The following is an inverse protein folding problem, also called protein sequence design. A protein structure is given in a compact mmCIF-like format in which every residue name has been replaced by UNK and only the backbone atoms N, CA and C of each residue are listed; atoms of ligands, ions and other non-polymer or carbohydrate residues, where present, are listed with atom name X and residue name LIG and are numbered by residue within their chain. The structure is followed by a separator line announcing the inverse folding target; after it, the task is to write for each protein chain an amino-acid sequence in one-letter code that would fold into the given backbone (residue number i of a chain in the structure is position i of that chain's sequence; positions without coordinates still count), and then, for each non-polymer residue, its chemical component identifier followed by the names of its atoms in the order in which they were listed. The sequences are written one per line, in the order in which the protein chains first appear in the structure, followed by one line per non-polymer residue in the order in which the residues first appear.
data_IF_860573260111
#
_entry.id   IF_860573260111
#
_cell.length_a   1.000
_cell.length_b   1.000
_cell.length_c   1.000
_cell.angle_alpha   90.00
_cell.angle_beta   90.00
_cell.angle_gamma   90.00
#
_symmetry.space_group_name_H-M   'P 1'
#
loop_
_entity.id
_entity.type
_entity.pdbx_description
1 polymer ?
2 non-polymer ?
3 non-polymer ?
4 non-polymer ?
5 non-polymer ?
6 water ?
#
# COMPACT_ATOMS: atom_id res chain seq x y z
N UNK A 1 -8.12 15.02 17.35
CA UNK A 1 -7.41 15.91 16.43
C UNK A 1 -8.11 15.71 15.11
N UNK A 2 -8.32 14.42 14.82
CA UNK A 2 -8.84 13.96 13.54
C UNK A 2 -10.21 14.54 13.26
N UNK A 3 -10.50 14.73 11.98
CA UNK A 3 -11.76 15.29 11.55
C UNK A 3 -12.45 14.31 10.62
N UNK A 4 -13.73 14.09 10.86
CA UNK A 4 -14.52 13.25 9.98
C UNK A 4 -15.20 14.14 8.95
N UNK A 5 -15.24 13.67 7.72
CA UNK A 5 -15.86 14.35 6.58
C UNK A 5 -16.77 13.33 5.89
N UNK A 6 -18.03 13.32 6.28
CA UNK A 6 -18.95 12.32 5.75
C UNK A 6 -19.39 12.63 4.33
N UNK A 7 -19.08 13.80 3.79
CA UNK A 7 -19.42 14.08 2.40
C UNK A 7 -18.63 13.21 1.43
N UNK A 8 -17.54 12.59 1.90
CA UNK A 8 -16.79 11.69 1.02
C UNK A 8 -17.54 10.39 0.78
N UNK A 9 -18.53 10.08 1.61
CA UNK A 9 -19.23 8.82 1.48
C UNK A 9 -19.92 8.69 0.13
N UNK A 10 -20.32 9.81 -0.48
CA UNK A 10 -21.01 9.70 -1.77
C UNK A 10 -20.11 9.09 -2.83
N UNK A 11 -18.80 9.32 -2.77
CA UNK A 11 -17.91 8.71 -3.76
C UNK A 11 -17.95 7.20 -3.66
N UNK A 12 -18.15 6.66 -2.46
CA UNK A 12 -18.35 5.22 -2.32
C UNK A 12 -19.75 4.81 -2.77
N UNK A 13 -20.77 5.50 -2.30
CA UNK A 13 -22.12 5.04 -2.60
C UNK A 13 -22.46 5.16 -4.09
N UNK A 14 -21.88 6.14 -4.77
CA UNK A 14 -22.08 6.24 -6.22
C UNK A 14 -21.64 4.95 -6.92
N UNK A 15 -20.65 4.25 -6.38
CA UNK A 15 -20.15 3.01 -6.97
C UNK A 15 -20.64 1.77 -6.23
N UNK A 16 -21.74 1.90 -5.48
CA UNK A 16 -22.30 0.80 -4.70
C UNK A 16 -21.20 0.12 -3.88
N UNK A 17 -20.41 0.95 -3.18
CA UNK A 17 -19.23 0.49 -2.48
C UNK A 17 -19.27 0.94 -1.02
N UNK A 18 -18.51 0.23 -0.18
CA UNK A 18 -18.30 0.60 1.21
C UNK A 18 -16.81 0.60 1.49
N UNK A 19 -16.34 1.62 2.19
CA UNK A 19 -14.90 1.70 2.46
C UNK A 19 -14.55 2.94 3.23
N UNK A 20 -13.24 3.16 3.35
CA UNK A 20 -12.70 4.31 4.06
C UNK A 20 -11.58 4.93 3.26
N UNK A 21 -11.52 6.27 3.29
CA UNK A 21 -10.35 7.03 2.88
C UNK A 21 -9.87 7.79 4.10
N UNK A 22 -8.55 7.78 4.29
CA UNK A 22 -7.89 8.57 5.32
C UNK A 22 -6.88 9.45 4.62
N UNK A 23 -6.88 10.73 4.96
CA UNK A 23 -5.92 11.70 4.43
C UNK A 23 -5.17 12.33 5.59
N UNK A 24 -3.90 12.65 5.36
CA UNK A 24 -3.10 13.37 6.34
C UNK A 24 -2.39 14.52 5.65
N UNK A 25 -2.69 15.75 6.08
CA UNK A 25 -2.06 16.98 5.60
C UNK A 25 -0.78 17.18 6.39
N UNK A 26 0.35 16.96 5.75
CA UNK A 26 1.61 16.95 6.49
C UNK A 26 1.95 18.33 7.06
N UNK A 27 1.78 19.39 6.27
CA UNK A 27 2.13 20.71 6.77
C UNK A 27 1.33 21.03 8.02
N UNK A 28 0.04 20.69 8.03
CA UNK A 28 -0.85 21.07 9.10
C UNK A 28 -0.94 20.02 10.21
N UNK A 29 -0.34 18.87 10.02
CA UNK A 29 -0.40 17.78 11.00
C UNK A 29 -1.84 17.49 11.37
N UNK A 30 -2.67 17.28 10.35
CA UNK A 30 -4.11 17.13 10.52
C UNK A 30 -4.58 15.97 9.66
N UNK A 31 -5.38 15.10 10.26
CA UNK A 31 -5.97 13.96 9.59
C UNK A 31 -7.46 14.12 9.35
N UNK A 32 -7.94 13.47 8.29
CA UNK A 32 -9.32 13.54 7.85
C UNK A 32 -9.74 12.16 7.38
N UNK A 33 -10.99 11.78 7.63
CA UNK A 33 -11.49 10.50 7.16
C UNK A 33 -13.00 10.57 7.00
N UNK A 34 -13.56 9.70 6.15
CA UNK A 34 -15.01 9.64 6.04
C UNK A 34 -15.66 8.84 7.16
N UNK A 35 -14.91 7.97 7.85
CA UNK A 35 -15.49 7.11 8.87
C UNK A 35 -14.41 6.74 9.86
N UNK A 36 -14.48 7.35 11.05
CA UNK A 36 -13.43 7.18 12.06
C UNK A 36 -13.29 5.73 12.49
N UNK A 37 -14.40 5.02 12.63
CA UNK A 37 -14.30 3.62 13.07
C UNK A 37 -13.58 2.77 12.04
N UNK A 38 -13.96 2.90 10.77
CA UNK A 38 -13.32 2.04 9.78
C UNK A 38 -11.88 2.47 9.52
N UNK A 39 -11.57 3.75 9.71
CA UNK A 39 -10.18 4.18 9.60
C UNK A 39 -9.26 3.42 10.54
N UNK A 40 -9.78 2.97 11.69
CA UNK A 40 -9.00 2.26 12.71
C UNK A 40 -9.19 0.75 12.67
N UNK A 41 -9.92 0.23 11.70
CA UNK A 41 -10.19 -1.18 11.60
C UNK A 41 -9.06 -1.88 10.85
N UNK A 42 -8.53 -2.93 11.43
CA UNK A 42 -7.38 -3.61 10.86
C UNK A 42 -7.82 -4.68 9.86
N UNK A 43 -7.11 -4.74 8.74
CA UNK A 43 -7.35 -5.71 7.69
C UNK A 43 -6.03 -6.35 7.28
N UNK A 44 -6.11 -7.51 6.64
CA UNK A 44 -4.95 -8.10 6.01
C UNK A 44 -4.37 -7.10 5.01
N UNK A 45 -3.04 -6.97 4.92
CA UNK A 45 -2.45 -5.93 4.07
C UNK A 45 -2.34 -6.29 2.60
N UNK A 46 -2.36 -7.58 2.26
CA UNK A 46 -2.18 -8.01 0.89
C UNK A 46 -0.92 -7.36 0.32
N UNK A 47 -0.93 -6.96 -0.94
CA UNK A 47 0.30 -6.46 -1.55
C UNK A 47 0.76 -5.12 -1.05
N UNK A 48 0.01 -4.44 -0.17
CA UNK A 48 0.62 -3.29 0.47
C UNK A 48 1.81 -3.69 1.32
N UNK A 49 1.88 -4.96 1.74
CA UNK A 49 3.03 -5.47 2.47
C UNK A 49 4.29 -5.48 1.62
N UNK A 50 4.15 -5.37 0.31
CA UNK A 50 5.35 -5.27 -0.51
C UNK A 50 6.19 -4.03 -0.22
N UNK A 51 5.62 -2.99 0.38
CA UNK A 51 6.43 -1.82 0.73
C UNK A 51 7.41 -2.22 1.82
N UNK A 52 6.98 -2.68 3.00
CA UNK A 52 8.00 -3.10 4.00
C UNK A 52 8.83 -4.29 3.58
N UNK A 53 8.27 -5.23 2.82
CA UNK A 53 9.06 -6.38 2.45
C UNK A 53 10.17 -6.00 1.47
N UNK A 54 9.93 -5.00 0.62
CA UNK A 54 11.01 -4.49 -0.23
C UNK A 54 12.11 -3.83 0.59
N UNK A 55 11.74 -3.07 1.62
CA UNK A 55 12.74 -2.46 2.50
C UNK A 55 13.61 -3.52 3.13
N UNK A 56 13.00 -4.61 3.58
CA UNK A 56 13.73 -5.67 4.25
C UNK A 56 14.66 -6.37 3.27
N UNK A 57 14.15 -6.68 2.09
CA UNK A 57 14.96 -7.36 1.08
C UNK A 57 16.17 -6.53 0.69
N UNK A 58 16.00 -5.22 0.52
CA UNK A 58 17.14 -4.37 0.21
C UNK A 58 18.11 -4.29 1.37
N UNK A 59 17.60 -4.15 2.57
CA UNK A 59 18.51 -3.81 3.66
C UNK A 59 19.30 -5.04 4.08
N UNK A 60 18.78 -6.25 3.83
CA UNK A 60 19.53 -7.48 4.05
C UNK A 60 20.36 -7.89 2.85
N UNK A 61 20.27 -7.19 1.73
CA UNK A 61 21.04 -7.54 0.56
C UNK A 61 20.48 -8.67 -0.26
N UNK A 62 19.25 -9.12 0.01
CA UNK A 62 18.58 -10.09 -0.84
C UNK A 62 18.33 -9.50 -2.22
N UNK A 63 17.99 -8.22 -2.26
CA UNK A 63 17.89 -7.45 -3.50
C UNK A 63 19.04 -6.46 -3.48
N UNK A 64 19.89 -6.50 -4.51
CA UNK A 64 21.06 -5.63 -4.50
C UNK A 64 20.74 -4.19 -4.86
N UNK A 65 19.90 -3.99 -5.88
CA UNK A 65 19.43 -2.68 -6.26
C UNK A 65 18.18 -2.85 -7.10
N UNK A 66 17.61 -1.74 -7.54
CA UNK A 66 16.36 -1.74 -8.28
C UNK A 66 16.53 -2.22 -9.72
N UNK A 67 17.77 -2.50 -10.14
CA UNK A 67 18.07 -2.95 -11.48
C UNK A 67 18.20 -4.46 -11.57
N UNK A 68 18.49 -5.13 -10.46
CA UNK A 68 18.70 -6.56 -10.45
C UNK A 68 17.50 -7.27 -11.07
N UNK A 69 17.78 -8.23 -11.96
CA UNK A 69 16.74 -8.93 -12.72
C UNK A 69 16.41 -10.25 -12.05
N UNK A 70 15.13 -10.47 -11.80
CA UNK A 70 14.60 -11.72 -11.28
C UNK A 70 13.95 -12.39 -12.47
N UNK A 71 14.63 -13.40 -13.00
CA UNK A 71 14.19 -14.02 -14.23
C UNK A 71 12.91 -14.82 -14.02
N UNK A 72 12.07 -14.82 -15.05
CA UNK A 72 10.92 -15.71 -15.06
C UNK A 72 11.37 -17.16 -15.12
N UNK A 73 10.71 -18.02 -14.33
CA UNK A 73 11.01 -19.45 -14.34
C UNK A 73 10.39 -20.18 -15.53
N UNK A 74 9.71 -19.50 -16.43
CA UNK A 74 9.14 -20.14 -17.60
C UNK A 74 7.84 -20.86 -17.36
N UNK A 75 7.27 -20.78 -16.17
CA UNK A 75 6.01 -21.42 -15.85
C UNK A 75 4.90 -20.40 -16.00
N UNK A 76 3.92 -20.71 -16.84
CA UNK A 76 2.84 -19.78 -17.18
C UNK A 76 1.78 -19.79 -16.08
N UNK A 77 1.78 -18.74 -15.28
CA UNK A 77 0.80 -18.49 -14.23
C UNK A 77 -0.37 -17.67 -14.77
N UNK A 78 -1.42 -17.54 -13.94
CA UNK A 78 -2.70 -16.99 -14.40
C UNK A 78 -2.60 -15.50 -14.76
N UNK A 79 -1.80 -14.74 -14.03
CA UNK A 79 -1.64 -13.30 -14.27
C UNK A 79 -0.53 -13.09 -15.30
N UNK A 80 -0.89 -12.63 -16.50
CA UNK A 80 0.05 -12.60 -17.61
C UNK A 80 1.29 -11.75 -17.33
N UNK A 81 1.13 -10.63 -16.61
CA UNK A 81 2.27 -9.78 -16.33
C UNK A 81 3.30 -10.44 -15.43
N UNK A 82 2.94 -11.55 -14.78
CA UNK A 82 3.92 -12.29 -13.99
C UNK A 82 4.83 -13.15 -14.84
N UNK A 83 4.45 -13.42 -16.09
CA UNK A 83 5.14 -14.42 -16.91
C UNK A 83 6.23 -13.77 -17.77
N UNK A 84 7.13 -13.09 -17.07
CA UNK A 84 8.21 -12.33 -17.70
C UNK A 84 9.24 -11.99 -16.64
N UNK A 85 10.40 -11.55 -17.09
CA UNK A 85 11.43 -11.08 -16.17
C UNK A 85 11.00 -9.77 -15.50
N UNK A 86 11.47 -9.54 -14.27
CA UNK A 86 11.14 -8.35 -13.50
C UNK A 86 12.36 -7.84 -12.76
N UNK A 87 12.33 -6.57 -12.43
CA UNK A 87 13.21 -5.97 -11.41
C UNK A 87 12.32 -5.51 -10.25
N UNK A 88 12.91 -4.84 -9.27
CA UNK A 88 12.09 -4.42 -8.12
C UNK A 88 11.02 -3.46 -8.54
N UNK A 89 11.35 -2.55 -9.46
CA UNK A 89 10.40 -1.55 -9.95
C UNK A 89 9.18 -2.26 -10.52
N UNK A 90 9.41 -3.14 -11.52
CA UNK A 90 8.30 -3.81 -12.18
C UNK A 90 7.61 -4.82 -11.28
N UNK A 91 8.34 -5.49 -10.39
CA UNK A 91 7.70 -6.42 -9.45
C UNK A 91 6.70 -5.70 -8.56
N UNK A 92 7.04 -4.48 -8.13
CA UNK A 92 6.09 -3.64 -7.41
C UNK A 92 4.92 -3.25 -8.30
N UNK A 93 5.21 -2.72 -9.48
CA UNK A 93 4.17 -2.21 -10.37
C UNK A 93 3.11 -3.26 -10.68
N UNK A 94 3.51 -4.50 -10.89
CA UNK A 94 2.61 -5.58 -11.27
C UNK A 94 2.31 -6.52 -10.12
N UNK A 95 2.71 -6.15 -8.90
CA UNK A 95 2.43 -6.95 -7.70
C UNK A 95 2.78 -8.42 -7.91
N UNK A 96 4.03 -8.68 -8.28
CA UNK A 96 4.43 -10.01 -8.78
C UNK A 96 4.73 -10.94 -7.61
N UNK A 97 3.73 -11.74 -7.25
CA UNK A 97 3.86 -12.64 -6.09
C UNK A 97 5.06 -13.58 -6.20
N UNK A 98 5.31 -14.27 -7.31
CA UNK A 98 6.42 -15.22 -7.32
C UNK A 98 7.74 -14.56 -7.00
N UNK A 99 7.93 -13.31 -7.39
CA UNK A 99 9.18 -12.61 -7.11
C UNK A 99 9.33 -12.37 -5.62
N UNK A 100 8.27 -11.87 -5.00
CA UNK A 100 8.32 -11.59 -3.56
C UNK A 100 8.29 -12.87 -2.73
N UNK A 101 7.71 -13.95 -3.24
CA UNK A 101 7.82 -15.22 -2.55
C UNK A 101 9.28 -15.67 -2.50
N UNK A 102 10.03 -15.45 -3.58
CA UNK A 102 11.45 -15.79 -3.55
C UNK A 102 12.22 -14.91 -2.57
N UNK A 103 11.91 -13.61 -2.54
CA UNK A 103 12.54 -12.74 -1.55
C UNK A 103 12.31 -13.31 -0.15
N UNK A 104 11.05 -13.67 0.14
CA UNK A 104 10.69 -14.14 1.46
C UNK A 104 11.40 -15.44 1.81
N UNK A 105 11.59 -16.33 0.83
CA UNK A 105 12.34 -17.55 1.10
C UNK A 105 13.75 -17.24 1.57
N UNK A 106 14.39 -16.23 0.95
CA UNK A 106 15.73 -15.85 1.37
C UNK A 106 15.73 -15.08 2.68
N UNK A 107 14.74 -14.21 2.89
CA UNK A 107 14.68 -13.44 4.12
C UNK A 107 14.44 -14.37 5.31
N UNK A 108 13.40 -15.18 5.23
CA UNK A 108 13.06 -16.09 6.31
C UNK A 108 11.97 -15.51 7.18
N UNK A 109 11.17 -16.42 7.76
CA UNK A 109 10.03 -15.94 8.55
C UNK A 109 10.49 -15.18 9.79
N UNK A 110 11.61 -15.60 10.39
CA UNK A 110 12.07 -14.95 11.62
C UNK A 110 12.55 -13.53 11.35
N UNK A 111 13.41 -13.35 10.35
CA UNK A 111 13.87 -12.00 10.02
C UNK A 111 12.71 -11.13 9.56
N UNK A 112 11.83 -11.66 8.71
CA UNK A 112 10.71 -10.85 8.23
C UNK A 112 9.86 -10.35 9.38
N UNK A 113 9.47 -11.26 10.29
CA UNK A 113 8.58 -10.87 11.39
C UNK A 113 9.24 -9.85 12.30
N UNK A 114 10.51 -10.03 12.62
CA UNK A 114 11.17 -9.10 13.53
C UNK A 114 11.32 -7.72 12.91
N UNK A 115 11.66 -7.65 11.62
CA UNK A 115 11.83 -6.34 10.99
C UNK A 115 10.48 -5.63 10.84
N UNK A 116 9.39 -6.36 10.59
CA UNK A 116 8.09 -5.72 10.53
C UNK A 116 7.73 -5.09 11.88
N UNK A 117 8.01 -5.79 12.98
CA UNK A 117 7.72 -5.22 14.30
C UNK A 117 8.56 -3.98 14.54
N UNK A 118 9.82 -3.99 14.09
CA UNK A 118 10.68 -2.81 14.23
C UNK A 118 10.14 -1.62 13.45
N UNK A 119 9.37 -1.88 12.40
CA UNK A 119 8.68 -0.83 11.67
C UNK A 119 7.38 -0.41 12.34
N UNK A 120 6.97 -1.08 13.42
CA UNK A 120 5.66 -0.87 14.03
C UNK A 120 4.54 -1.02 12.99
N UNK A 121 4.68 -2.03 12.14
CA UNK A 121 3.79 -2.18 10.99
C UNK A 121 2.56 -2.98 11.41
N UNK A 122 1.45 -2.30 11.61
CA UNK A 122 0.25 -3.01 12.05
C UNK A 122 0.47 -3.70 13.38
N UNK A 123 -0.27 -4.79 13.58
CA UNK A 123 -0.22 -5.56 14.81
C UNK A 123 -0.57 -7.01 14.51
N UNK A 124 -0.03 -7.94 15.28
CA UNK A 124 -0.42 -9.33 15.11
C UNK A 124 -1.87 -9.50 15.54
N UNK A 125 -2.60 -10.36 14.83
CA UNK A 125 -4.01 -10.59 15.10
C UNK A 125 -4.20 -11.93 15.81
N UNK A 126 -5.36 -12.06 16.49
CA UNK A 126 -5.68 -13.31 17.19
C UNK A 126 -5.59 -14.51 16.25
N UNK A 127 -5.95 -14.33 14.98
CA UNK A 127 -5.98 -15.45 14.04
C UNK A 127 -4.58 -15.91 13.64
N UNK A 128 -3.54 -15.19 14.05
CA UNK A 128 -2.22 -15.63 13.67
C UNK A 128 -2.06 -15.55 12.16
N UNK A 129 -1.20 -16.42 11.62
CA UNK A 129 -1.03 -16.51 10.18
C UNK A 129 -2.22 -17.25 9.61
N UNK A 130 -2.84 -16.72 8.55
CA UNK A 130 -4.00 -17.36 7.95
C UNK A 130 -3.73 -17.89 6.55
N UNK A 131 -2.54 -17.66 6.01
CA UNK A 131 -2.15 -18.22 4.71
C UNK A 131 -0.69 -18.64 4.83
N UNK A 132 0.16 -18.15 3.93
CA UNK A 132 1.60 -18.26 4.09
C UNK A 132 2.14 -17.00 4.76
N UNK A 133 3.26 -17.15 5.46
CA UNK A 133 3.79 -16.04 6.26
C UNK A 133 4.15 -14.83 5.40
N UNK A 134 4.48 -15.04 4.13
CA UNK A 134 4.89 -13.93 3.27
C UNK A 134 3.71 -13.18 2.65
N UNK A 135 2.52 -13.79 2.65
CA UNK A 135 1.36 -13.14 2.02
C UNK A 135 0.72 -12.11 2.95
N UNK A 136 0.81 -12.31 4.26
CA UNK A 136 0.19 -11.40 5.22
C UNK A 136 1.09 -11.02 6.38
N UNK A 137 2.25 -11.64 6.54
CA UNK A 137 3.16 -11.28 7.60
C UNK A 137 2.64 -11.48 9.00
N UNK A 138 1.60 -12.32 9.17
CA UNK A 138 1.01 -12.57 10.48
C UNK A 138 0.33 -11.37 11.11
N UNK A 139 0.18 -10.27 10.37
CA UNK A 139 -0.36 -9.02 10.90
C UNK A 139 -1.63 -8.63 10.16
N UNK A 140 -2.30 -7.67 10.76
CA UNK A 140 -3.35 -6.90 10.12
C UNK A 140 -3.02 -5.45 10.43
N UNK A 141 -3.50 -4.56 9.59
CA UNK A 141 -3.14 -3.14 9.67
C UNK A 141 -4.36 -2.29 9.29
N UNK A 142 -4.54 -1.18 9.99
CA UNK A 142 -5.59 -0.23 9.65
C UNK A 142 -5.11 0.87 8.71
N UNK A 143 -6.05 1.60 8.13
CA UNK A 143 -5.72 2.72 7.26
C UNK A 143 -4.90 3.78 8.00
N UNK A 144 -5.26 4.09 9.24
CA UNK A 144 -4.48 5.07 9.99
C UNK A 144 -3.08 4.56 10.30
N UNK A 145 -2.94 3.25 10.56
CA UNK A 145 -1.61 2.69 10.78
C UNK A 145 -0.79 2.71 9.48
N UNK A 146 -1.43 2.53 8.32
CA UNK A 146 -0.69 2.68 7.06
C UNK A 146 -0.12 4.09 6.96
N UNK A 147 -0.93 5.10 7.29
CA UNK A 147 -0.47 6.50 7.27
C UNK A 147 0.76 6.66 8.14
N UNK A 148 0.71 6.17 9.37
CA UNK A 148 1.83 6.37 10.28
C UNK A 148 3.11 5.72 9.73
N UNK A 149 2.98 4.52 9.16
CA UNK A 149 4.14 3.85 8.57
C UNK A 149 4.68 4.65 7.39
N UNK A 150 3.79 5.09 6.49
CA UNK A 150 4.21 5.83 5.31
C UNK A 150 4.87 7.16 5.67
N UNK A 151 4.41 7.83 6.72
CA UNK A 151 5.07 9.07 7.13
C UNK A 151 6.50 8.81 7.56
N UNK A 152 6.74 7.70 8.25
CA UNK A 152 8.10 7.36 8.63
C UNK A 152 8.96 7.11 7.39
N UNK A 153 8.43 6.35 6.44
CA UNK A 153 9.16 6.10 5.20
C UNK A 153 9.49 7.40 4.48
N UNK A 154 8.49 8.28 4.36
CA UNK A 154 8.69 9.56 3.69
C UNK A 154 9.87 10.31 4.30
N UNK A 155 9.98 10.32 5.63
CA UNK A 155 11.00 11.06 6.36
C UNK A 155 12.28 10.25 6.61
N UNK A 156 12.41 9.07 6.02
CA UNK A 156 13.61 8.22 6.21
C UNK A 156 13.83 7.84 7.67
N UNK A 157 12.74 7.70 8.44
CA UNK A 157 12.82 7.46 9.86
C UNK A 157 12.70 5.98 10.22
N UNK A 158 12.39 5.11 9.28
CA UNK A 158 12.33 3.68 9.60
C UNK A 158 13.72 3.16 9.92
N UNK A 159 13.77 2.03 10.64
CA UNK A 159 15.02 1.45 11.10
C UNK A 159 15.63 0.51 10.05
N UNK A 160 15.84 1.09 8.87
CA UNK A 160 16.62 0.49 7.80
C UNK A 160 17.41 1.67 7.24
N UNK A 161 18.32 1.37 6.34
CA UNK A 161 19.16 2.44 5.81
C UNK A 161 18.36 3.46 5.02
N UNK A 162 18.91 4.68 4.95
CA UNK A 162 18.33 5.69 4.08
C UNK A 162 18.25 5.22 2.63
N UNK A 163 19.31 4.55 2.17
CA UNK A 163 19.31 4.05 0.80
C UNK A 163 18.11 3.15 0.54
N UNK A 164 17.87 2.18 1.45
CA UNK A 164 16.76 1.25 1.23
C UNK A 164 15.43 2.00 1.13
N UNK A 165 15.26 3.02 1.98
CA UNK A 165 14.03 3.81 1.95
C UNK A 165 13.91 4.61 0.66
N UNK A 166 15.01 5.21 0.20
CA UNK A 166 14.96 5.92 -1.06
C UNK A 166 14.65 5.01 -2.25
N UNK A 167 15.22 3.79 -2.27
CA UNK A 167 14.92 2.89 -3.37
C UNK A 167 13.45 2.49 -3.37
N UNK A 168 12.91 2.18 -2.19
CA UNK A 168 11.49 1.79 -2.16
C UNK A 168 10.58 2.95 -2.57
N UNK A 169 10.88 4.17 -2.13
CA UNK A 169 10.08 5.32 -2.56
C UNK A 169 10.14 5.51 -4.07
N UNK A 170 11.31 5.27 -4.67
CA UNK A 170 11.40 5.26 -6.14
C UNK A 170 10.47 4.20 -6.71
N UNK A 171 10.53 2.98 -6.18
CA UNK A 171 9.71 1.88 -6.70
C UNK A 171 8.23 2.12 -6.51
N UNK A 172 7.84 2.91 -5.52
CA UNK A 172 6.46 3.29 -5.37
C UNK A 172 5.91 4.26 -6.39
N UNK A 173 6.76 4.89 -7.18
CA UNK A 173 6.28 5.89 -8.11
C UNK A 173 5.18 5.32 -8.99
N UNK A 174 4.05 6.00 -9.02
CA UNK A 174 2.87 5.55 -9.77
C UNK A 174 2.45 6.54 -10.83
N UNK A 175 2.53 7.84 -10.59
CA UNK A 175 2.11 8.85 -11.53
C UNK A 175 2.86 10.14 -11.22
N UNK A 176 3.18 10.90 -12.26
CA UNK A 176 3.77 12.21 -12.05
C UNK A 176 3.45 13.07 -13.25
N UNK A 177 3.15 14.34 -12.99
CA UNK A 177 2.90 15.34 -14.03
C UNK A 177 3.28 16.69 -13.44
N UNK A 178 2.90 17.77 -14.12
CA UNK A 178 3.24 19.09 -13.64
C UNK A 178 2.52 19.52 -12.39
N UNK A 179 1.50 18.79 -11.98
CA UNK A 179 0.66 19.17 -10.86
C UNK A 179 0.92 18.33 -9.61
N UNK A 180 1.32 17.07 -9.74
CA UNK A 180 1.52 16.25 -8.56
C UNK A 180 2.37 15.02 -8.90
N UNK A 181 2.87 14.39 -7.86
CA UNK A 181 3.48 13.07 -7.90
C UNK A 181 2.73 12.15 -6.94
N UNK A 182 2.39 10.94 -7.38
CA UNK A 182 1.80 9.93 -6.51
C UNK A 182 2.79 8.80 -6.37
N UNK A 183 3.10 8.46 -5.13
CA UNK A 183 3.87 7.27 -4.77
C UNK A 183 2.92 6.39 -3.97
N UNK A 184 2.70 5.15 -4.41
CA UNK A 184 1.61 4.37 -3.81
C UNK A 184 1.78 2.89 -4.08
N UNK A 185 0.95 2.09 -3.42
CA UNK A 185 0.90 0.65 -3.62
C UNK A 185 -0.52 0.13 -3.46
N UNK A 186 -0.97 -0.65 -4.43
CA UNK A 186 -2.26 -1.32 -4.34
C UNK A 186 -2.15 -2.64 -3.55
N UNK A 187 -3.31 -3.12 -3.11
CA UNK A 187 -3.41 -4.47 -2.59
C UNK A 187 -4.82 -4.98 -2.75
N UNK A 188 -4.95 -6.30 -2.75
CA UNK A 188 -6.26 -6.95 -2.80
C UNK A 188 -6.17 -8.22 -1.97
N UNK A 189 -6.75 -8.17 -0.77
CA UNK A 189 -6.81 -9.33 0.12
C UNK A 189 -8.03 -10.13 -0.29
N UNK A 190 -7.81 -11.13 -1.14
CA UNK A 190 -8.89 -11.77 -1.86
C UNK A 190 -9.15 -13.21 -1.43
N UNK A 191 -8.47 -13.72 -0.40
CA UNK A 191 -8.60 -15.13 -0.08
C UNK A 191 -9.60 -15.46 1.03
N UNK A 192 -9.87 -14.50 1.91
CA UNK A 192 -10.61 -14.68 3.14
C UNK A 192 -11.66 -13.58 3.20
N UNK A 193 -12.87 -13.92 3.57
CA UNK A 193 -13.86 -12.89 3.80
C UNK A 193 -13.52 -12.12 5.07
N UNK A 194 -13.74 -10.79 5.09
CA UNK A 194 -14.24 -9.96 4.01
C UNK A 194 -13.12 -9.64 3.06
N UNK A 195 -13.34 -9.75 1.75
CA UNK A 195 -12.30 -9.43 0.79
C UNK A 195 -12.19 -7.90 0.65
N UNK A 196 -10.96 -7.39 0.66
CA UNK A 196 -10.67 -5.96 0.87
C UNK A 196 -9.69 -5.52 -0.20
N UNK A 197 -9.96 -4.39 -0.85
CA UNK A 197 -8.98 -3.73 -1.70
C UNK A 197 -8.38 -2.52 -1.01
N UNK A 198 -7.10 -2.27 -1.28
CA UNK A 198 -6.35 -1.17 -0.70
C UNK A 198 -5.68 -0.30 -1.76
N UNK A 199 -5.52 0.97 -1.43
CA UNK A 199 -4.52 1.83 -2.09
C UNK A 199 -3.96 2.76 -1.05
N UNK A 200 -2.65 2.74 -0.89
CA UNK A 200 -1.98 3.53 0.15
C UNK A 200 -0.79 4.25 -0.43
N UNK A 201 -0.48 5.44 0.07
CA UNK A 201 0.65 6.19 -0.48
C UNK A 201 0.57 7.64 -0.10
N UNK A 202 1.08 8.49 -1.00
CA UNK A 202 1.00 9.92 -0.80
C UNK A 202 1.01 10.67 -2.11
N UNK A 203 0.56 11.91 -2.04
CA UNK A 203 0.57 12.85 -3.15
C UNK A 203 1.51 13.98 -2.77
N UNK A 204 2.59 14.14 -3.53
CA UNK A 204 3.51 15.26 -3.34
C UNK A 204 3.06 16.41 -4.21
N UNK A 205 2.90 17.58 -3.60
CA UNK A 205 2.65 18.84 -4.27
C UNK A 205 3.89 19.71 -4.12
N UNK A 206 3.89 20.86 -4.80
CA UNK A 206 5.05 21.74 -4.69
C UNK A 206 5.32 22.10 -3.24
N UNK A 207 4.28 22.34 -2.46
CA UNK A 207 4.45 22.96 -1.14
C UNK A 207 3.88 22.14 0.00
N UNK A 208 3.44 20.91 -0.24
CA UNK A 208 2.88 20.07 0.82
C UNK A 208 2.91 18.63 0.33
N UNK A 209 2.66 17.72 1.27
CA UNK A 209 2.45 16.31 0.99
C UNK A 209 1.17 15.88 1.67
N UNK A 210 0.35 15.12 0.95
CA UNK A 210 -0.87 14.56 1.49
C UNK A 210 -0.75 13.04 1.47
N UNK A 211 -0.66 12.45 2.65
CA UNK A 211 -0.66 11.00 2.74
C UNK A 211 -2.09 10.49 2.61
N UNK A 212 -2.25 9.30 2.04
CA UNK A 212 -3.56 8.69 1.94
C UNK A 212 -3.49 7.18 2.18
N UNK A 213 -4.61 6.65 2.66
CA UNK A 213 -4.76 5.21 2.78
C UNK A 213 -6.24 4.93 2.64
N UNK A 214 -6.61 4.06 1.69
CA UNK A 214 -8.02 3.77 1.50
C UNK A 214 -8.13 2.23 1.48
N UNK A 215 -9.26 1.73 1.97
CA UNK A 215 -9.63 0.37 1.70
C UNK A 215 -11.12 0.31 1.46
N UNK A 216 -11.57 -0.76 0.85
CA UNK A 216 -12.96 -0.92 0.42
C UNK A 216 -13.31 -2.39 0.31
N UNK A 217 -14.57 -2.68 0.55
CA UNK A 217 -15.06 -4.04 0.34
C UNK A 217 -14.95 -4.37 -1.14
N UNK A 218 -14.44 -5.55 -1.44
CA UNK A 218 -14.12 -5.93 -2.82
C UNK A 218 -14.46 -7.40 -3.00
N UNK A 219 -15.75 -7.73 -3.09
CA UNK A 219 -16.10 -9.15 -3.25
C UNK A 219 -15.61 -9.74 -4.56
N UNK A 220 -15.41 -8.94 -5.60
CA UNK A 220 -14.90 -9.44 -6.86
C UNK A 220 -13.90 -8.46 -7.46
N UNK A 221 -12.99 -9.02 -8.25
CA UNK A 221 -12.02 -8.25 -9.03
C UNK A 221 -12.75 -7.81 -10.29
N UNK A 222 -13.50 -6.74 -10.15
CA UNK A 222 -14.29 -6.14 -11.21
C UNK A 222 -14.21 -4.65 -10.91
N UNK A 223 -14.26 -4.33 -9.63
CA UNK A 223 -14.16 -2.95 -9.19
C UNK A 223 -12.77 -2.62 -8.69
N UNK A 224 -11.76 -3.41 -9.09
CA UNK A 224 -10.41 -3.10 -8.62
C UNK A 224 -10.05 -1.65 -8.90
N UNK A 225 -10.38 -1.11 -10.09
CA UNK A 225 -10.06 0.29 -10.49
C UNK A 225 -10.76 1.36 -9.68
N UNK A 226 -11.77 0.97 -8.91
CA UNK A 226 -12.38 1.90 -8.00
C UNK A 226 -11.47 2.29 -6.85
N UNK A 227 -10.45 1.49 -6.54
CA UNK A 227 -9.54 1.89 -5.48
C UNK A 227 -8.94 3.26 -5.79
N UNK A 228 -8.37 3.40 -6.99
CA UNK A 228 -7.79 4.67 -7.39
C UNK A 228 -8.86 5.70 -7.70
N UNK A 229 -9.94 5.31 -8.40
CA UNK A 229 -10.95 6.28 -8.80
C UNK A 229 -11.60 6.96 -7.61
N UNK A 230 -11.99 6.20 -6.59
CA UNK A 230 -12.63 6.80 -5.42
C UNK A 230 -11.65 7.70 -4.69
N UNK A 231 -10.41 7.24 -4.52
CA UNK A 231 -9.39 8.07 -3.87
C UNK A 231 -9.24 9.39 -4.62
N UNK A 232 -9.14 9.32 -5.95
CA UNK A 232 -8.95 10.54 -6.72
C UNK A 232 -10.16 11.45 -6.65
N UNK A 233 -11.37 10.90 -6.53
CA UNK A 233 -12.55 11.75 -6.35
C UNK A 233 -12.45 12.53 -5.05
N UNK A 234 -11.96 11.91 -3.98
CA UNK A 234 -11.74 12.61 -2.71
C UNK A 234 -10.66 13.68 -2.88
N UNK A 235 -9.55 13.31 -3.52
CA UNK A 235 -8.46 14.26 -3.70
C UNK A 235 -8.91 15.46 -4.51
N UNK A 236 -9.72 15.23 -5.55
CA UNK A 236 -10.24 16.33 -6.35
C UNK A 236 -11.20 17.20 -5.53
N UNK A 237 -12.09 16.57 -4.73
CA UNK A 237 -13.01 17.35 -3.93
C UNK A 237 -12.26 18.29 -2.99
N UNK A 238 -11.15 17.81 -2.45
CA UNK A 238 -10.35 18.58 -1.51
C UNK A 238 -9.36 19.51 -2.22
N UNK A 239 -9.42 19.59 -3.55
CA UNK A 239 -8.58 20.49 -4.33
C UNK A 239 -7.10 20.17 -4.19
N UNK A 240 -6.78 18.92 -3.87
CA UNK A 240 -5.40 18.46 -3.79
C UNK A 240 -4.86 18.20 -5.18
N UNK A 241 -5.66 17.59 -6.05
CA UNK A 241 -5.32 17.43 -7.46
C UNK A 241 -6.41 18.08 -8.30
N UNK A 242 -6.10 18.53 -9.53
CA UNK A 242 -7.09 19.19 -10.38
C UNK A 242 -8.22 18.26 -10.79
X LIG B 1 11.52 9.20 -8.17
X LIG C 1 -0.02 2.35 -7.13
X LIG D 1 -4.34 -12.39 10.62
X LIG E 1 7.11 17.37 -12.24
X LIG E 1 6.62 16.03 -11.85
X LIG E 1 6.13 18.35 -11.86
X LIG E 1 7.29 17.58 -13.68
X LIG E 1 8.31 17.68 -11.48
X LIG F 1 5.59 17.61 -16.55
X LIG F 1 5.59 18.82 -17.26
X LIG F 1 4.75 16.58 -17.31
X LIG F 1 3.62 17.22 -17.86
X LIG F 1 2.40 16.92 -17.23
X LIG F 1 1.45 18.11 -17.25
X LIG F 1 0.54 18.07 -16.18
X LIG F 1 5.22 17.75 -15.66
X LIG F 1 6.51 17.29 -16.47
X LIG F 1 5.36 19.45 -16.73
X LIG F 1 5.28 16.20 -18.02
X LIG F 1 4.47 15.88 -16.70
X LIG F 1 1.99 16.16 -17.66
X LIG F 1 2.62 16.70 -16.33
X LIG F 1 1.96 18.94 -17.19
X LIG F 1 0.95 18.11 -18.08
X LIG F 1 0.43 18.86 -15.86
X LIG G 1 -3.03 -7.40 -5.82
X LIG G 1 -2.30 -7.98 -4.59
X LIG G 1 -2.96 -5.88 -5.86
X LIG G 1 -2.65 -7.77 -3.39
X LIG G 1 -1.32 -8.73 -4.82
X LIG G 1 -4.00 -5.21 -6.07
X LIG G 1 -1.87 -5.27 -5.69
X LIG G 1 -4.07 -7.70 -5.78
X LIG G 1 -2.57 -7.79 -6.72
#
# INVERSE_FOLDING_TARGET
EWQENKSWNVHFTEHKSQGVVVLWNENEQQGFTNNLKRANQAFLPASTLKIPNSLIALDLGVVKDEHQVFKWDGQTRDIATWNRDHNLITAMKYSVVPVYQEFARQIGEARMSKMLHAFDYGNEDISGNVDSFWLDGGIRISATEQISFLRKLYHNKLHVSERSQRIVKQAMLTEANGDYIIRAKTGYAARIEPKIGWWVGWVELDDNVWFFAMNMDMPTSDGLGLRQAITKEVLKQEKIIP
CL CL
CL CL
CL CL
SO4 S O1 O2 O3 O4
PEG C1 O1 C2 O2 C3 C4 O4 H11 H12 HO1 H21 H22 H31 H32 H41 H42 HO4
MLI C1 C2 C3 O6 O7 O8 O9 H11 H12
#
